data_IF_672297481213
#
_entry.id   IF_672297481213
#
_cell.length_a   1.000
_cell.length_b   1.000
_cell.length_c   1.000
_cell.angle_alpha   90.00
_cell.angle_beta   90.00
_cell.angle_gamma   90.00
#
_symmetry.space_group_name_H-M   'P 1'
#
loop_
_entity.id
_entity.type
_entity.pdbx_description
1 polymer ?
#
# COMPACT_ATOMS: atom_id res chain seq x y z
N UNK A 1 10.32 -63.66 -16.55
CA UNK A 1 9.84 -62.61 -17.21
C UNK A 1 10.52 -61.00 -17.72
N UNK A 2 11.03 -60.89 -18.62
CA UNK A 2 12.11 -59.62 -18.56
C UNK A 2 11.29 -58.64 -19.11
N UNK A 3 11.17 -57.38 -18.63
CA UNK A 3 10.95 -56.45 -19.14
C UNK A 3 12.07 -55.24 -18.32
N UNK A 4 12.71 -55.01 -18.48
CA UNK A 4 13.48 -53.44 -19.07
C UNK A 4 12.80 -52.04 -18.73
N UNK A 5 12.67 -51.22 -17.89
CA UNK A 5 13.13 -49.64 -18.49
C UNK A 5 12.35 -48.90 -18.41
N UNK A 6 12.55 -48.09 -17.96
CA UNK A 6 13.12 -46.13 -18.70
C UNK A 6 13.69 -45.48 -17.37
N UNK A 7 15.02 -44.79 -17.32
CA UNK A 7 15.39 -43.63 -17.13
C UNK A 7 14.84 -42.66 -17.88
N UNK A 8 14.10 -41.49 -17.56
CA UNK A 8 14.38 -40.13 -17.66
C UNK A 8 15.12 -39.26 -16.99
N UNK A 9 16.06 -38.51 -18.06
CA UNK A 9 16.64 -37.62 -17.18
C UNK A 9 15.62 -36.45 -17.72
N UNK A 10 14.96 -35.54 -16.75
CA UNK A 10 15.28 -33.84 -16.78
C UNK A 10 16.20 -32.91 -16.76
N UNK A 11 16.38 -32.55 -17.96
CA UNK A 11 17.58 -31.37 -18.43
C UNK A 11 16.79 -29.81 -17.91
N UNK A 12 17.59 -28.83 -17.33
CA UNK A 12 16.99 -27.64 -16.97
C UNK A 12 17.19 -26.84 -17.76
N UNK A 13 16.09 -26.22 -18.11
CA UNK A 13 16.12 -25.09 -19.24
C UNK A 13 16.17 -23.38 -18.75
N UNK A 14 17.60 -22.88 -18.98
CA UNK A 14 17.81 -21.60 -18.35
C UNK A 14 17.88 -20.58 -19.58
N UNK A 15 16.62 -20.01 -19.52
CA UNK A 15 15.54 -18.95 -20.53
C UNK A 15 16.01 -17.24 -19.97
N UNK A 16 17.08 -16.88 -20.66
CA UNK A 16 17.32 -15.20 -20.14
C UNK A 16 16.88 -14.57 -21.61
N UNK A 17 15.94 -13.51 -20.80
CA UNK A 17 15.25 -12.80 -21.63
C UNK A 17 16.18 -11.67 -22.03
N UNK A 18 16.95 -11.32 -23.08
CA UNK A 18 17.19 -9.69 -23.33
C UNK A 18 16.81 -9.21 -24.23
N UNK A 19 16.01 -8.03 -24.26
CA UNK A 19 15.03 -7.44 -24.89
C UNK A 19 15.60 -5.89 -25.31
N UNK A 20 16.50 -5.69 -26.53
CA UNK A 20 16.81 -4.41 -26.98
C UNK A 20 15.92 -4.60 -28.11
N UNK A 21 15.00 -3.43 -28.14
CA UNK A 21 14.18 -2.49 -29.45
C UNK A 21 14.98 -1.31 -29.04
N UNK A 22 15.72 -1.03 -30.61
CA UNK A 22 15.83 0.44 -31.36
C UNK A 22 14.50 0.51 -32.20
N UNK A 23 14.10 1.68 -32.19
CA UNK A 23 12.96 1.96 -33.27
C UNK A 23 13.42 3.08 -33.58
N UNK A 24 13.82 3.12 -35.08
CA UNK A 24 14.43 4.07 -36.01
C UNK A 24 13.92 3.83 -37.05
N UNK A 25 12.75 4.89 -37.83
CA UNK A 25 12.81 5.32 -39.17
C UNK A 25 11.54 6.37 -39.37
N UNK A 26 11.37 7.04 -40.10
CA UNK A 26 11.37 8.37 -40.62
C UNK A 26 10.86 7.87 -41.56
N UNK A 27 9.59 8.39 -42.48
CA UNK A 27 9.54 8.96 -43.86
C UNK A 27 9.35 10.63 -44.24
N UNK A 28 10.03 11.13 -45.48
CA UNK A 28 9.95 12.11 -45.78
C UNK A 28 8.51 12.73 -46.52
N UNK A 29 8.31 13.70 -46.76
CA UNK A 29 7.42 14.20 -47.51
C UNK A 29 7.83 15.70 -47.67
N UNK A 30 8.56 16.13 -48.71
CA UNK A 30 9.15 16.91 -49.99
C UNK A 30 7.51 18.23 -50.49
N UNK A 31 7.67 19.19 -49.99
CA UNK A 31 7.62 20.25 -51.31
C UNK A 31 6.19 21.00 -51.45
N UNK A 32 5.39 21.89 -51.18
CA UNK A 32 5.46 22.99 -52.04
C UNK A 32 5.21 24.65 -51.54
N UNK A 33 5.32 25.78 -51.86
CA UNK A 33 5.18 26.71 -51.30
C UNK A 33 4.14 27.59 -52.02
N UNK A 34 3.48 28.52 -51.17
CA UNK A 34 2.53 29.74 -51.99
C UNK A 34 2.86 30.91 -50.94
N UNK A 35 3.51 31.99 -51.90
CA UNK A 35 2.93 33.28 -52.18
C UNK A 35 3.00 33.58 -50.84
N UNK A 36 3.95 34.65 -50.20
CA UNK A 36 3.29 36.36 -49.77
C UNK A 36 2.60 37.16 -49.68
N UNK A 37 1.65 37.56 -48.97
CA UNK A 37 1.15 38.28 -48.43
C UNK A 37 2.01 39.60 -47.49
N UNK A 38 2.43 40.06 -47.58
CA UNK A 38 2.69 41.34 -46.10
C UNK A 38 1.43 42.19 -45.81
N UNK A 39 0.95 41.67 -44.97
CA UNK A 39 0.06 41.98 -43.82
C UNK A 39 0.80 43.12 -42.55
N UNK A 40 0.97 44.42 -42.63
CA UNK A 40 1.67 45.24 -41.63
C UNK A 40 0.48 44.96 -40.77
N UNK A 41 0.32 44.40 -39.71
CA UNK A 41 -0.52 44.44 -38.58
C UNK A 41 0.00 45.87 -37.66
N UNK A 42 0.08 46.49 -37.59
CA UNK A 42 -0.34 47.70 -36.38
C UNK A 42 -0.43 46.53 -35.05
N UNK A 43 0.74 46.13 -34.21
CA UNK A 43 0.53 45.32 -33.48
C UNK A 43 0.44 46.55 -32.30
N UNK A 44 -1.03 47.39 -31.90
CA UNK A 44 -1.32 47.56 -30.46
C UNK A 44 -1.03 46.72 -29.71
N UNK A 45 0.08 47.16 -28.12
CA UNK A 45 0.65 46.36 -27.28
C UNK A 45 -1.07 46.48 -26.50
N UNK A 46 -1.66 45.42 -26.32
CA UNK A 46 -2.36 44.85 -25.80
C UNK A 46 -2.03 44.30 -24.59
N UNK A 47 -2.03 44.92 -23.06
CA UNK A 47 -1.60 44.73 -22.11
C UNK A 47 -2.26 42.87 -21.58
N UNK A 48 -0.97 42.42 -21.39
CA UNK A 48 -1.25 40.93 -21.43
C UNK A 48 -2.33 40.75 -20.43
N UNK A 49 -3.29 40.10 -21.04
CA UNK A 49 -4.33 39.57 -20.19
C UNK A 49 -4.64 39.56 -18.65
N UNK A 50 -5.60 40.20 -17.72
CA UNK A 50 -5.27 39.66 -16.22
C UNK A 50 -4.90 38.61 -16.15
N UNK A 51 -3.93 37.84 -15.30
CA UNK A 51 -4.03 36.28 -14.90
C UNK A 51 -5.48 36.05 -14.75
N UNK A 52 -5.99 34.63 -15.22
CA UNK A 52 -7.14 34.51 -14.97
C UNK A 52 -7.48 34.67 -13.28
N UNK A 53 -6.21 34.40 -12.41
CA UNK A 53 -6.00 34.82 -10.77
C UNK A 53 -6.44 35.93 -10.52
N UNK A 54 -6.48 37.04 -10.97
CA UNK A 54 -6.70 38.08 -10.68
C UNK A 54 -8.14 38.77 -11.10
N UNK A 55 -8.79 38.13 -11.91
CA UNK A 55 -10.52 38.32 -12.46
C UNK A 55 -11.00 37.54 -11.28
N UNK A 56 -10.52 36.55 -10.93
CA UNK A 56 -10.93 35.17 -10.18
C UNK A 56 -11.29 35.93 -8.81
N UNK A 57 -10.25 36.51 -8.05
CA UNK A 57 -9.87 37.29 -7.04
C UNK A 57 -11.13 38.68 -6.90
N UNK A 58 -11.08 39.46 -8.15
CA UNK A 58 -11.89 40.18 -7.79
C UNK A 58 -13.39 40.10 -7.69
N UNK A 59 -13.62 39.25 -9.11
CA UNK A 59 -14.74 38.33 -9.21
C UNK A 59 -15.56 38.37 -7.70
N UNK A 60 -14.80 37.83 -7.01
CA UNK A 60 -15.13 36.71 -5.46
C UNK A 60 -15.24 37.54 -4.46
N UNK A 61 -14.58 38.96 -4.07
CA UNK A 61 -14.76 39.82 -3.33
C UNK A 61 -14.39 39.35 -1.52
N UNK A 62 -12.96 38.71 -1.82
CA UNK A 62 -12.14 38.63 -1.00
C UNK A 62 -12.62 37.53 0.26
N UNK A 63 -13.84 36.64 0.05
CA UNK A 63 -13.81 36.01 1.39
C UNK A 63 -12.90 34.41 1.34
N UNK A 64 -12.62 34.15 2.34
CA UNK A 64 -11.57 33.25 2.69
C UNK A 64 -12.01 31.67 2.09
N UNK A 65 -12.11 31.10 1.20
CA UNK A 65 -12.31 29.93 0.60
C UNK A 65 -10.86 29.27 -0.17
N UNK A 66 -11.38 27.81 -0.76
CA UNK A 66 -10.51 27.19 -1.86
C UNK A 66 -10.10 27.09 -3.50
N UNK A 67 -9.70 27.75 -3.39
CA UNK A 67 -9.10 28.30 -5.32
C UNK A 67 -8.49 26.91 -5.80
N UNK A 68 -8.93 26.10 -6.73
CA UNK A 68 -8.26 25.15 -7.56
C UNK A 68 -8.01 25.56 -8.95
N UNK A 69 -6.73 25.54 -9.07
CA UNK A 69 -5.88 25.98 -10.47
C UNK A 69 -5.37 24.77 -11.31
N UNK A 70 -6.68 24.73 -12.08
CA UNK A 70 -6.32 23.90 -13.32
C UNK A 70 -5.54 24.70 -14.65
N UNK A 71 -4.54 23.78 -15.22
CA UNK A 71 -3.73 24.75 -16.00
C UNK A 71 -3.85 23.59 -17.28
N UNK A 72 -4.50 22.96 -17.32
CA UNK A 72 -4.67 22.12 -18.46
C UNK A 72 -6.07 22.71 -19.29
N UNK A 73 -6.30 22.47 -20.35
CA UNK A 73 -7.24 22.66 -21.19
C UNK A 73 -8.28 21.80 -20.76
N UNK A 74 -8.42 20.54 -20.22
CA UNK A 74 -9.64 19.46 -19.95
C UNK A 74 -10.65 19.90 -18.75
N UNK A 75 -11.69 20.20 -18.96
CA UNK A 75 -12.86 20.23 -18.60
C UNK A 75 -12.54 19.61 -17.48
N UNK A 76 -12.55 19.72 -16.00
CA UNK A 76 -13.06 18.64 -14.99
C UNK A 76 -14.51 19.36 -14.39
N UNK A 77 -14.69 18.08 -14.31
CA UNK A 77 -15.79 17.77 -13.01
C UNK A 77 -14.77 17.40 -12.01
N UNK A 78 -15.53 18.10 -10.35
CA UNK A 78 -14.99 17.52 -9.37
C UNK A 78 -16.31 16.33 -8.89
N UNK A 79 -15.68 14.97 -8.89
CA UNK A 79 -16.33 13.96 -8.30
C UNK A 79 -16.24 13.78 -6.91
N UNK A 80 -15.26 13.81 -5.76
CA UNK A 80 -14.92 13.86 -4.71
C UNK A 80 -14.19 14.74 -3.83
N UNK A 81 -14.59 14.77 -2.71
CA UNK A 81 -13.39 15.80 -1.73
C UNK A 81 -13.29 14.78 -0.57
N UNK A 82 -11.91 14.74 -0.19
CA UNK A 82 -11.65 13.91 0.99
C UNK A 82 -11.17 15.06 2.00
N UNK A 83 -10.58 14.87 3.01
CA UNK A 83 -9.93 15.62 4.08
C UNK A 83 -9.77 14.75 5.44
N UNK A 84 -8.69 15.57 5.69
CA UNK A 84 -8.49 14.67 7.53
C UNK A 84 -7.49 15.53 7.75
N UNK A 85 -7.57 15.69 9.57
CA UNK A 85 -6.77 16.67 10.00
C UNK A 85 -4.86 16.11 10.10
N UNK A 86 -3.90 16.95 10.13
CA UNK A 86 -2.56 17.20 9.89
C UNK A 86 -2.24 15.99 11.39
N UNK A 87 -3.24 15.35 12.01
CA UNK A 87 -2.72 14.57 13.18
C UNK A 87 -2.89 13.14 12.59
N UNK A 88 -4.19 13.09 11.55
CA UNK A 88 -4.66 11.86 11.11
C UNK A 88 -5.89 11.16 12.80
N UNK A 89 -6.28 12.15 13.28
CA UNK A 89 -6.95 11.66 14.38
C UNK A 89 -8.31 11.79 14.05
N UNK A 90 -8.72 11.96 13.01
CA UNK A 90 -10.35 12.04 12.82
C UNK A 90 -10.62 11.16 11.74
N UNK A 91 -9.22 10.73 11.20
CA UNK A 91 -9.30 9.64 10.00
C UNK A 91 -9.73 10.91 8.52
N UNK A 92 -9.57 9.65 7.30
CA UNK A 92 -10.18 10.35 6.31
C UNK A 92 -11.78 10.59 6.43
N UNK A 93 -12.40 11.75 5.75
CA UNK A 93 -13.57 12.34 6.00
C UNK A 93 -14.02 12.23 4.90
N UNK A 94 -15.27 12.68 3.79
CA UNK A 94 -16.25 12.66 2.74
C UNK A 94 -15.94 14.11 3.19
N UNK A 95 -15.79 15.25 2.32
CA UNK A 95 -16.29 16.20 1.84
C UNK A 95 -17.96 16.82 1.25
N UNK A 96 -17.85 16.15 0.05
CA UNK A 96 -18.50 15.82 -1.01
C UNK A 96 -18.53 14.24 -2.06
N UNK A 97 -20.18 13.69 -1.76
CA UNK A 97 -20.29 12.25 -2.42
C UNK A 97 -20.06 12.29 -3.38
N UNK A 98 -19.80 11.18 -4.18
CA UNK A 98 -19.94 10.75 -6.04
C UNK A 98 -21.41 11.07 -6.11
N UNK A 99 -22.02 11.75 -6.96
CA UNK A 99 -23.30 12.14 -7.26
C UNK A 99 -24.09 10.73 -7.81
N UNK A 100 -23.69 9.75 -7.67
CA UNK A 100 -24.05 8.19 -7.98
C UNK A 100 -24.30 7.98 -6.84
N UNK A 101 -23.83 8.03 -5.81
CA UNK A 101 -24.12 7.32 -4.52
C UNK A 101 -25.13 8.18 -3.83
N UNK A 102 -25.26 9.52 -3.64
CA UNK A 102 -26.52 10.72 -3.34
C UNK A 102 -27.05 11.96 -4.20
N UNK A 103 -27.71 11.05 -5.45
CA UNK A 103 -28.23 11.79 -5.86
C UNK A 103 -28.96 12.90 -6.13
N UNK A 104 -29.78 13.13 -4.78
CA UNK A 104 -30.31 14.14 -4.37
C UNK A 104 -29.87 15.04 -3.49
N UNK A 105 -28.19 14.88 -3.30
CA UNK A 105 -27.41 15.63 -2.10
C UNK A 105 -26.84 16.70 -3.41
N UNK A 106 -27.82 18.17 -3.03
CA UNK A 106 -27.16 18.76 -3.45
C UNK A 106 -26.56 19.91 -2.37
N UNK A 107 -24.87 20.19 -2.62
CA UNK A 107 -24.27 20.60 -1.60
C UNK A 107 -24.05 22.07 -1.40
N UNK A 108 -24.36 22.31 -0.06
CA UNK A 108 -24.43 23.75 -0.16
C UNK A 108 -23.58 24.79 -0.14
N UNK A 109 -22.27 24.26 -0.57
CA UNK A 109 -20.95 24.83 -0.71
C UNK A 109 -20.83 25.04 -2.27
N UNK A 110 -21.09 26.60 -2.68
CA UNK A 110 -20.49 26.53 -3.78
C UNK A 110 -19.35 26.46 -4.76
N UNK A 111 -19.93 25.08 -5.72
CA UNK A 111 -18.31 25.28 -6.71
C UNK A 111 -18.78 26.33 -7.84
N UNK A 112 -17.74 27.35 -8.12
CA UNK A 112 -18.33 28.37 -9.43
C UNK A 112 -17.15 27.82 -10.39
N UNK A 113 -16.93 27.93 -11.28
CA UNK A 113 -16.30 27.38 -12.55
C UNK A 113 -15.87 28.82 -13.31
N UNK A 114 -14.38 29.14 -13.41
CA UNK A 114 -14.32 30.45 -14.14
C UNK A 114 -12.75 30.05 -14.80
N UNK A 115 -12.85 29.71 -16.29
CA UNK A 115 -11.87 29.53 -17.08
C UNK A 115 -11.08 28.90 -16.71
N UNK A 116 -11.47 27.23 -15.89
CA UNK A 116 -10.58 26.46 -15.87
C UNK A 116 -10.24 26.76 -14.19
N UNK A 117 -10.31 27.59 -13.68
CA UNK A 117 -10.30 27.79 -12.19
C UNK A 117 -11.59 27.67 -11.36
N UNK A 118 -11.47 26.61 -10.32
CA UNK A 118 -12.78 26.05 -9.52
C UNK A 118 -12.56 26.37 -7.89
N UNK A 119 -13.36 27.36 -7.72
CA UNK A 119 -13.76 28.17 -6.99
C UNK A 119 -14.60 27.56 -5.79
N UNK A 120 -14.29 26.50 -4.82
CA UNK A 120 -14.82 25.67 -3.68
C UNK A 120 -14.72 26.73 -2.02
N UNK A 121 -16.17 26.69 -1.50
CA UNK A 121 -16.71 27.42 -0.50
C UNK A 121 -15.90 26.23 0.49
N UNK A 122 -14.87 26.93 1.63
CA UNK A 122 -14.06 26.03 2.70
C UNK A 122 -15.67 24.72 3.33
N UNK A 123 -14.86 24.09 3.23
CA UNK A 123 -15.77 22.85 3.63
C UNK A 123 -15.84 23.39 5.50
N UNK A 124 -17.03 23.08 5.44
CA UNK A 124 -17.39 23.66 6.74
C UNK A 124 -17.69 22.04 7.82
N UNK A 125 -18.56 21.12 7.25
CA UNK A 125 -19.06 20.23 6.98
C UNK A 125 -18.26 18.93 6.87
N UNK A 126 -18.16 17.67 7.21
CA UNK A 126 -17.73 16.23 6.66
C UNK A 126 -19.24 16.11 6.66
N UNK A 127 -19.13 15.37 5.19
CA UNK A 127 -20.40 14.77 4.20
C UNK A 127 -20.66 13.23 5.56
N UNK A 128 -21.88 13.12 5.70
CA UNK A 128 -22.35 12.20 6.44
C UNK A 128 -22.92 10.90 4.89
N UNK A 129 -22.31 9.94 4.30
CA UNK A 129 -22.51 9.21 3.39
C UNK A 129 -23.58 7.93 3.64
N UNK A 130 -23.91 7.97 5.05
CA UNK A 130 -24.95 7.08 5.36
C UNK A 130 -26.46 7.84 5.17
N UNK A 131 -26.66 9.12 5.11
CA UNK A 131 -27.57 9.84 5.38
C UNK A 131 -27.39 10.71 4.30
N UNK A 132 -26.80 10.64 3.27
CA UNK A 132 -26.67 11.31 2.05
C UNK A 132 -26.83 13.04 2.49
N UNK A 133 -26.16 13.22 3.66
CA UNK A 133 -26.34 14.52 4.36
C UNK A 133 -25.25 15.35 4.72
N UNK A 134 -25.17 16.59 4.98
CA UNK A 134 -24.37 17.26 5.71
C UNK A 134 -24.17 16.24 6.96
N UNK A 135 -22.90 16.41 7.73
CA UNK A 135 -22.74 15.83 8.34
C UNK A 135 -22.25 16.55 9.97
N UNK A 136 -21.37 16.12 10.44
CA UNK A 136 -20.63 17.03 12.00
C UNK A 136 -19.42 18.07 11.27
N UNK A 137 -19.46 19.29 12.19
CA UNK A 137 -19.14 20.19 11.46
C UNK A 137 -17.67 20.35 11.70
N UNK A 138 -16.70 20.60 10.91
CA UNK A 138 -15.17 20.41 11.51
C UNK A 138 -14.75 21.37 12.11
N UNK A 139 -14.17 20.71 13.46
CA UNK A 139 -13.30 21.86 14.45
C UNK A 139 -12.45 22.58 13.70
N UNK A 140 -11.86 23.77 14.39
CA UNK A 140 -10.87 24.55 13.86
C UNK A 140 -9.63 23.82 14.09
N UNK A 141 -8.86 24.07 13.44
CA UNK A 141 -7.45 23.04 13.02
C UNK A 141 -7.17 22.97 11.38
N UNK A 142 -5.77 22.22 11.51
CA UNK A 142 -4.81 21.73 10.25
C UNK A 142 -5.11 20.95 10.07
N UNK A 143 -5.53 20.88 8.10
CA UNK A 143 -5.99 19.67 7.63
C UNK A 143 -5.54 19.76 5.94
N UNK A 144 -5.34 18.60 5.43
CA UNK A 144 -4.70 18.34 4.29
C UNK A 144 -6.01 17.80 3.35
N UNK A 145 -6.83 18.74 2.52
CA UNK A 145 -7.46 18.45 1.41
C UNK A 145 -7.41 17.88 0.28
N UNK A 146 -8.18 16.33 -0.52
CA UNK A 146 -7.76 15.75 -1.40
C UNK A 146 -9.03 16.23 -2.47
N UNK A 147 -8.64 16.19 -3.47
CA UNK A 147 -10.41 16.73 -4.80
C UNK A 147 -9.65 16.34 -5.91
N UNK A 148 -10.73 14.79 -5.93
CA UNK A 148 -10.27 14.11 -7.50
C UNK A 148 -11.23 14.58 -8.53
N UNK A 149 -10.58 15.32 -9.65
CA UNK A 149 -10.83 15.31 -11.08
C UNK A 149 -11.84 13.45 -11.40
N UNK A 150 -13.06 13.34 -11.80
CA UNK A 150 -13.67 11.89 -11.78
C UNK A 150 -12.88 11.68 -13.48
N UNK A 151 -13.73 10.08 -13.13
CA UNK A 151 -12.46 9.53 -14.91
C UNK A 151 -12.12 9.50 -15.66
N UNK A 152 -12.26 10.94 -16.20
CA UNK A 152 -11.67 11.14 -17.82
C UNK A 152 -10.63 12.08 -17.75
N UNK A 153 -9.63 12.43 -16.72
CA UNK A 153 -8.59 13.64 -16.65
C UNK A 153 -7.70 12.73 -15.59
N UNK A 154 -7.58 11.78 -15.31
CA UNK A 154 -7.01 11.72 -13.92
C UNK A 154 -6.12 12.78 -13.34
N UNK A 155 -6.58 13.70 -12.46
CA UNK A 155 -6.31 15.00 -12.19
C UNK A 155 -6.78 14.64 -10.87
N UNK A 156 -5.97 15.28 -9.80
CA UNK A 156 -6.15 15.66 -8.24
C UNK A 156 -5.55 16.98 -8.03
N UNK A 157 -6.39 17.63 -7.13
CA UNK A 157 -5.69 18.65 -6.58
C UNK A 157 -5.52 18.26 -4.65
N UNK A 158 -4.55 18.31 -4.17
CA UNK A 158 -4.28 17.90 -2.92
C UNK A 158 -3.34 19.68 -2.08
N UNK A 159 -3.47 19.76 -0.87
CA UNK A 159 -3.07 20.38 -0.12
C UNK A 159 -3.30 20.83 1.07
N UNK A 160 -2.57 21.78 2.13
CA UNK A 160 -2.50 21.99 3.49
C UNK A 160 -3.66 22.69 3.39
N UNK A 161 -4.55 23.16 4.29
CA UNK A 161 -5.54 24.15 4.69
C UNK A 161 -5.82 24.60 6.05
N UNK A 162 -6.21 25.58 6.77
CA UNK A 162 -6.60 25.82 8.25
C UNK A 162 -7.97 26.23 8.48
N UNK A 163 -8.66 25.47 9.19
CA UNK A 163 -9.81 25.87 9.62
C UNK A 163 -10.26 26.90 11.01
N UNK A 164 -10.73 27.87 10.81
CA UNK A 164 -11.87 28.16 9.26
C UNK A 164 -10.82 28.54 8.84
N UNK A 165 -11.03 29.07 7.47
CA UNK A 165 -9.74 29.69 6.70
C UNK A 165 -10.09 30.65 6.91
N UNK A 166 -9.01 31.85 6.86
CA UNK A 166 -8.69 33.24 7.44
C UNK A 166 -8.51 33.72 5.82
N UNK A 167 -7.84 32.83 4.84
CA UNK A 167 -6.98 33.57 3.49
C UNK A 167 -7.86 32.72 2.53
N UNK A 168 -7.73 32.91 1.00
CA UNK A 168 -7.90 31.75 0.19
C UNK A 168 -6.51 31.32 0.19
N UNK A 169 -7.04 29.83 -0.11
CA UNK A 169 -5.68 28.49 -0.44
C UNK A 169 -5.88 28.20 -1.92
N UNK A 170 -4.65 28.41 -2.59
CA UNK A 170 -5.12 27.86 -3.89
C UNK A 170 -4.15 26.11 -4.40
N UNK A 171 -4.93 25.85 -4.71
CA UNK A 171 -4.26 24.40 -4.76
C UNK A 171 -4.29 24.17 -6.35
N UNK A 172 -3.64 23.19 -6.86
CA UNK A 172 -2.79 22.86 -7.94
C UNK A 172 -3.14 21.71 -8.65
N UNK A 173 -4.13 21.55 -9.75
CA UNK A 173 -4.00 20.11 -10.42
C UNK A 173 -3.36 19.58 -10.40
N UNK A 174 -2.74 18.75 -10.57
CA UNK A 174 -1.86 17.51 -10.89
C UNK A 174 -2.09 16.28 -10.93
N UNK A 175 -1.54 15.24 -12.40
CA UNK A 175 -1.44 14.12 -12.59
C UNK A 175 -1.67 13.26 -11.52
N UNK A 176 -2.38 12.19 -11.56
CA UNK A 176 -2.15 11.03 -10.59
C UNK A 176 -1.53 9.80 -10.46
N UNK A 177 -0.32 10.13 -11.66
CA UNK A 177 0.35 9.43 -11.49
C UNK A 177 2.04 9.91 -11.06
N UNK A 178 1.61 10.74 -10.86
CA UNK A 178 3.36 12.15 -9.59
C UNK A 178 3.03 11.68 -8.65
N UNK A 179 3.84 10.99 -8.22
CA UNK A 179 3.62 10.48 -7.04
C UNK A 179 3.79 12.02 -5.84
N UNK A 180 3.03 12.05 -4.78
CA UNK A 180 3.99 13.18 -3.96
C UNK A 180 5.14 13.32 -3.33
N UNK A 181 5.41 14.04 -3.34
CA UNK A 181 6.88 14.28 -2.65
C UNK A 181 6.98 13.69 -0.95
N UNK A 182 7.78 12.92 -1.14
CA UNK A 182 7.56 12.37 0.32
C UNK A 182 8.12 13.56 1.34
N UNK A 183 7.74 13.53 2.57
CA UNK A 183 8.13 14.73 3.45
C UNK A 183 7.81 13.95 5.00
N UNK A 184 8.12 14.59 6.00
CA UNK A 184 8.06 13.94 7.48
C UNK A 184 6.53 13.74 8.09
N UNK A 185 6.19 15.48 7.61
CA UNK A 185 4.84 15.22 8.19
C UNK A 185 3.75 14.86 7.58
N UNK A 186 3.92 13.78 5.87
CA UNK A 186 3.29 13.38 5.53
C UNK A 186 3.36 11.58 5.65
N UNK A 187 4.46 11.01 6.21
CA UNK A 187 5.07 10.04 7.07
C UNK A 187 4.51 9.75 8.13
N UNK A 188 4.68 10.55 8.42
CA UNK A 188 4.00 10.92 10.38
C UNK A 188 2.02 10.75 9.96
N UNK A 189 1.69 11.33 9.45
CA UNK A 189 0.39 11.23 8.72
C UNK A 189 -0.19 10.01 8.54
N UNK A 190 0.46 9.25 7.31
CA UNK A 190 0.15 7.93 6.80
C UNK A 190 0.59 6.84 8.09
N UNK A 191 1.17 7.01 9.07
CA UNK A 191 1.94 6.27 9.79
C UNK A 191 0.57 6.17 10.93
N UNK A 192 -0.50 7.24 11.51
CA UNK A 192 -1.30 7.62 12.18
C UNK A 192 -2.44 6.67 11.62
N UNK A 193 -3.04 6.92 10.50
CA UNK A 193 -3.65 6.35 9.52
C UNK A 193 -3.59 4.73 9.17
N UNK A 194 -2.51 4.21 9.18
CA UNK A 194 -2.23 3.16 8.76
C UNK A 194 -2.21 2.15 10.81
N UNK A 195 -1.58 2.21 10.92
CA UNK A 195 -1.54 1.92 12.86
C UNK A 195 -3.33 2.22 13.23
N UNK A 196 -4.10 3.48 13.00
CA UNK A 196 -5.63 3.43 12.81
C UNK A 196 -6.25 2.24 12.70
N UNK A 197 -5.89 1.72 11.31
CA UNK A 197 -6.53 1.14 10.38
C UNK A 197 -6.53 -0.06 11.10
N UNK A 198 -5.35 -0.32 11.22
CA UNK A 198 -4.86 -1.62 11.79
C UNK A 198 -5.65 -2.38 12.97
N UNK A 199 -5.68 -1.69 14.14
CA UNK A 199 -6.22 -1.94 15.25
C UNK A 199 -7.85 -1.86 14.79
N UNK A 200 -8.41 -1.31 13.87
CA UNK A 200 -9.84 -1.72 13.40
C UNK A 200 -10.25 -2.59 12.71
N UNK A 201 -9.00 -3.19 12.51
CA UNK A 201 -8.97 -4.14 11.64
C UNK A 201 -8.53 -5.84 12.66
N UNK A 202 -8.37 -5.33 13.57
CA UNK A 202 -8.20 -6.22 15.02
C UNK A 202 -6.55 -6.89 15.39
N UNK A 203 -5.79 -6.36 15.05
CA UNK A 203 -4.50 -6.30 15.51
C UNK A 203 -4.32 -5.80 16.85
N UNK A 204 -4.22 -6.74 18.08
CA UNK A 204 -3.91 -6.15 19.26
C UNK A 204 -2.57 -4.66 19.35
N UNK A 205 -3.05 -3.66 20.35
CA UNK A 205 -2.42 -2.39 20.78
C UNK A 205 -1.34 -3.18 21.19
N UNK A 206 -1.16 -4.32 22.04
CA UNK A 206 0.09 -4.61 22.49
C UNK A 206 0.98 -5.08 21.18
N UNK A 207 0.86 -5.59 20.17
CA UNK A 207 1.40 -5.80 19.19
C UNK A 207 1.80 -4.69 19.13
N UNK A 208 1.46 -3.27 18.50
CA UNK A 208 1.37 -2.08 17.64
C UNK A 208 2.59 -1.45 18.97
N UNK A 209 2.56 -1.57 20.22
CA UNK A 209 3.19 -1.37 21.48
C UNK A 209 4.96 -0.98 21.10
N UNK A 210 5.38 0.25 20.65
CA UNK A 210 6.36 0.80 20.50
C UNK A 210 6.85 0.86 19.07
N UNK A 211 5.07 1.56 18.12
CA UNK A 211 5.69 2.00 16.78
C UNK A 211 5.27 3.49 16.86
N UNK A 212 6.11 4.28 17.24
CA UNK A 212 5.58 5.94 17.24
C UNK A 212 5.61 6.67 15.85
N UNK A 213 4.25 6.72 15.68
CA UNK A 213 3.96 7.20 14.47
C UNK A 213 4.68 8.76 14.25
N UNK A 214 5.43 9.42 15.44
CA UNK A 214 6.41 10.64 15.08
C UNK A 214 7.68 10.40 14.56
N UNK A 215 7.97 9.17 14.64
CA UNK A 215 9.40 8.29 14.03
C UNK A 215 9.05 8.50 12.62
N UNK A 216 8.63 8.42 12.30
CA UNK A 216 7.87 7.95 10.36
C UNK A 216 8.76 8.75 9.38
N UNK A 217 9.33 8.22 8.49
CA UNK A 217 10.40 8.63 7.86
C UNK A 217 10.14 8.37 6.58
N UNK A 218 11.06 9.03 5.51
CA UNK A 218 10.48 8.52 3.95
C UNK A 218 11.58 7.58 3.21
N UNK A 219 11.17 6.69 2.65
CA UNK A 219 12.13 5.92 1.70
C UNK A 219 11.93 5.55 0.13
N UNK A 220 12.70 4.99 -0.44
CA UNK A 220 12.65 5.15 -1.69
C UNK A 220 12.15 3.51 -1.73
N UNK A 221 11.61 3.34 -3.55
CA UNK A 221 11.47 1.94 -3.72
C UNK A 221 12.78 1.74 -4.78
N UNK A 222 12.89 0.50 -5.01
CA UNK A 222 12.70 -0.79 -4.40
C UNK A 222 12.45 -0.67 -2.92
N UNK A 223 11.98 -1.88 -2.33
CA UNK A 223 11.79 -2.11 -0.58
C UNK A 223 13.39 -2.52 -0.29
N UNK A 224 14.15 -2.21 0.79
CA UNK A 224 15.37 -2.80 0.74
C UNK A 224 14.81 -4.03 1.58
N UNK A 225 15.82 -5.24 1.13
CA UNK A 225 15.59 -6.43 2.07
C UNK A 225 16.42 -6.41 3.23
N UNK A 226 15.88 -5.69 4.30
CA UNK A 226 16.58 -5.61 5.94
C UNK A 226 16.06 -6.23 6.78
N UNK A 227 17.17 -6.62 7.87
CA UNK A 227 16.95 -7.50 8.77
C UNK A 227 15.97 -6.85 9.92
N UNK A 228 15.00 -7.80 10.19
CA UNK A 228 14.08 -7.49 11.57
C UNK A 228 15.00 -6.61 12.33
N UNK A 229 14.09 -4.95 12.21
CA UNK A 229 15.29 -4.31 13.15
C UNK A 229 14.52 -4.67 14.54
N UNK A 230 15.53 -3.38 15.17
CA UNK A 230 16.05 -3.71 16.84
C UNK A 230 14.18 -2.95 17.66
N UNK A 231 13.99 -1.95 17.04
CA UNK A 231 12.63 -1.61 17.33
C UNK A 231 11.69 -1.40 16.10
N UNK A 232 10.55 -0.30 16.35
CA UNK A 232 9.44 -0.30 14.69
C UNK A 232 10.20 0.55 14.00
N UNK A 233 9.99 0.32 12.75
CA UNK A 233 10.22 0.79 11.97
C UNK A 233 9.33 1.45 10.72
N UNK A 234 9.35 2.71 10.84
CA UNK A 234 7.75 3.36 9.86
C UNK A 234 8.64 4.07 8.81
N UNK A 235 8.31 3.50 7.36
CA UNK A 235 9.04 4.43 6.20
C UNK A 235 7.85 4.22 5.39
N UNK A 236 7.60 5.67 4.75
CA UNK A 236 6.74 5.83 3.28
C UNK A 236 7.55 5.69 1.78
N UNK A 237 7.26 4.93 1.15
CA UNK A 237 7.93 4.77 0.01
C UNK A 237 6.59 5.03 -1.15
N UNK A 238 6.96 6.25 -1.97
CA UNK A 238 5.66 6.72 -2.15
C UNK A 238 4.58 6.92 -1.79
N UNK A 239 3.72 5.62 -1.87
CA UNK A 239 2.22 6.05 -1.48
C UNK A 239 2.44 4.46 -0.56
N UNK A 240 3.34 3.57 -0.40
CA UNK A 240 3.38 2.58 0.41
C UNK A 240 4.01 3.14 2.15
N UNK A 241 2.70 3.00 2.79
CA UNK A 241 3.40 3.25 4.19
C UNK A 241 4.04 1.48 4.64
N UNK A 242 5.38 1.65 5.13
CA UNK A 242 5.49 -0.25 5.47
C UNK A 242 5.97 0.06 7.24
N UNK A 243 5.64 -0.55 7.73
CA UNK A 243 5.66 -0.75 9.44
C UNK A 243 6.19 -1.97 9.73
N UNK A 244 7.75 -2.07 10.04
CA UNK A 244 8.48 -3.14 10.16
C UNK A 244 8.20 -3.02 11.56
N UNK A 245 8.17 -4.76 12.35
CA UNK A 245 7.92 -4.60 13.91
C UNK A 245 9.63 -5.39 14.11
N UNK A 246 9.80 -4.92 15.56
CA UNK A 246 10.65 -5.73 15.90
C UNK A 246 10.63 -7.22 16.50
N UNK A 247 11.57 -8.01 16.50
CA UNK A 247 11.13 -9.76 16.37
C UNK A 247 10.75 -9.95 17.97
N UNK A 248 9.21 -10.69 17.94
CA UNK A 248 8.61 -10.32 19.15
C UNK A 248 8.14 -12.18 18.87
N UNK A 249 8.60 -13.25 18.18
CA UNK A 249 8.03 -14.44 18.18
C UNK A 249 6.90 -14.76 17.33
N UNK A 250 6.16 -13.66 18.08
CA UNK A 250 4.59 -13.63 17.65
C UNK A 250 4.01 -12.11 16.19
N UNK A 251 3.08 -13.28 15.55
CA UNK A 251 2.72 -11.88 14.09
C UNK A 251 2.16 -10.70 14.45
N UNK A 252 2.03 -9.68 14.21
CA UNK A 252 2.84 -9.32 12.95
C UNK A 252 4.10 -9.26 12.54
N UNK A 253 4.98 -9.60 11.80
CA UNK A 253 6.29 -8.91 11.32
C UNK A 253 6.34 -7.66 10.68
N UNK A 254 5.37 -7.30 10.29
CA UNK A 254 4.88 -6.04 8.63
C UNK A 254 3.73 -5.83 8.70
N UNK A 255 3.45 -4.61 8.74
CA UNK A 255 2.05 -3.94 8.32
C UNK A 255 2.57 -2.98 7.04
N UNK A 256 1.75 -3.34 6.21
CA UNK A 256 1.77 -2.52 5.24
C UNK A 256 0.53 -1.82 4.48
N UNK A 257 0.21 -0.62 4.21
CA UNK A 257 -0.70 0.36 3.98
C UNK A 257 -0.55 1.56 2.69
N UNK A 258 -1.77 1.26 1.87
CA UNK A 258 -1.51 2.29 0.75
C UNK A 258 -2.52 3.32 0.86
N UNK A 259 -1.76 4.45 0.60
CA UNK A 259 -2.02 6.00 0.73
C UNK A 259 -2.61 6.08 -1.02
N UNK A 260 -3.95 6.89 -1.06
CA UNK A 260 -4.00 7.36 -2.23
C UNK A 260 -3.57 9.02 -2.08
N UNK A 261 -2.70 9.42 -2.18
CA UNK A 261 -1.64 10.61 -2.55
C UNK A 261 -1.52 10.76 -0.93
N UNK A 262 -1.76 12.17 -0.94
CA UNK A 262 -2.14 13.07 -0.15
C UNK A 262 -2.80 12.18 1.86
N UNK A 263 -3.77 11.63 1.68
CA UNK A 263 -4.58 11.56 2.06
C UNK A 263 -5.45 10.71 2.21
N UNK A 264 -6.12 9.60 1.32
CA UNK A 264 -7.10 8.49 1.49
C UNK A 264 -6.20 6.84 1.78
N UNK A 265 -6.32 6.14 3.18
CA UNK A 265 -6.17 5.17 3.30
C UNK A 265 -7.01 4.39 2.57
N UNK A 266 -6.74 3.84 1.17
CA UNK A 266 -8.07 3.25 0.32
C UNK A 266 -8.21 1.93 0.45
N UNK A 267 -7.47 0.86 1.18
CA UNK A 267 -7.74 -0.24 1.82
C UNK A 267 -7.41 -0.62 3.03
N UNK A 268 -7.91 -1.91 3.50
CA UNK A 268 -7.52 -2.88 4.46
C UNK A 268 -6.14 -2.60 4.57
N UNK A 269 -5.08 -2.61 5.57
CA UNK A 269 -3.86 -2.53 5.65
C UNK A 269 -3.82 -4.04 5.77
N UNK A 270 -2.48 -4.17 4.70
CA UNK A 270 -1.81 -5.74 4.65
C UNK A 270 -0.68 -6.37 6.05
N UNK A 271 -1.99 -6.77 6.47
CA UNK A 271 -1.22 -7.28 8.18
C UNK A 271 -0.63 -9.00 7.85
N UNK A 272 0.75 -8.25 7.87
CA UNK A 272 1.58 -9.89 7.56
C UNK A 272 1.12 -10.98 9.09
N UNK A 273 0.82 -12.37 8.48
CA UNK A 273 0.53 -12.98 9.60
C UNK A 273 2.45 -13.83 9.45
N UNK A 274 3.45 -13.40 8.43
CA UNK A 274 4.61 -13.63 9.41
C UNK A 274 5.27 -12.84 10.44
N UNK A 275 5.67 -13.92 11.10
CA UNK A 275 6.58 -13.33 12.44
C UNK A 275 7.99 -13.11 12.35
N UNK A 276 8.54 -12.17 13.06
CA UNK A 276 10.48 -12.48 13.16
C UNK A 276 10.30 -12.99 14.94
N UNK A 277 11.53 -13.70 15.07
CA UNK A 277 12.01 -14.09 16.69
C UNK A 277 13.62 -13.69 16.19
N UNK A 278 14.08 -13.53 17.84
CA UNK A 278 15.00 -13.68 18.14
C UNK A 278 15.67 -14.19 19.13
N UNK A 279 17.12 -14.85 19.29
CA UNK A 279 17.65 -15.87 19.80
C UNK A 279 19.34 -14.92 20.52
N UNK A 280 18.88 -14.79 21.84
CA UNK A 280 20.52 -14.09 22.08
C UNK A 280 21.13 -15.26 22.70
N UNK A 281 22.74 -15.30 21.83
CA UNK A 281 23.45 -15.97 22.45
C UNK A 281 24.73 -15.26 22.77
N UNK A 282 24.99 -14.88 23.97
CA UNK A 282 26.03 -13.96 24.45
C UNK A 282 26.14 -12.50 23.49
N UNK A 283 26.49 -11.65 23.22
CA UNK A 283 26.19 -10.62 22.02
C UNK A 283 25.69 -10.72 20.88
N UNK A 284 25.70 -11.91 20.58
CA UNK A 284 25.28 -12.32 18.92
C UNK A 284 23.69 -12.49 19.14
N UNK A 285 23.01 -11.73 18.11
CA UNK A 285 21.66 -11.53 18.22
C UNK A 285 21.34 -12.56 17.06
N UNK A 286 20.50 -14.01 17.30
CA UNK A 286 20.39 -14.56 15.69
C UNK A 286 18.94 -13.78 15.54
N UNK A 287 18.50 -14.00 14.23
CA UNK A 287 17.34 -13.58 14.07
C UNK A 287 17.17 -14.90 12.85
N UNK A 288 15.25 -14.91 13.34
CA UNK A 288 14.65 -16.03 12.83
C UNK A 288 13.18 -14.65 11.67
N UNK A 289 12.84 -14.99 10.33
CA UNK A 289 11.88 -14.45 9.85
C UNK A 289 11.22 -15.39 8.98
N UNK A 290 10.36 -15.18 9.70
CA UNK A 290 9.41 -16.32 8.55
C UNK A 290 8.60 -15.47 7.09
N UNK A 291 9.18 -16.35 6.47
CA UNK A 291 8.58 -16.28 4.78
C UNK A 291 7.33 -16.00 4.44
N UNK A 292 6.53 -15.29 3.78
CA UNK A 292 5.24 -15.68 2.90
C UNK A 292 5.54 -16.29 2.04
N UNK A 293 4.84 -17.09 1.65
CA UNK A 293 5.24 -17.79 0.62
C UNK A 293 3.60 -18.00 -0.40
N UNK A 294 4.21 -17.87 -1.60
CA UNK A 294 2.70 -17.55 -2.84
C UNK A 294 2.09 -19.22 -2.90
N UNK A 295 0.95 -19.80 -3.44
CA UNK A 295 0.38 -20.60 -3.58
C UNK A 295 -0.85 -20.70 -4.66
N UNK A 296 -0.92 -21.51 -5.47
CA UNK A 296 -2.06 -21.11 -6.90
C UNK A 296 -2.80 -22.27 -6.96
N UNK A 297 -3.96 -22.11 -6.64
CA UNK A 297 -4.84 -23.16 -7.02
C UNK A 297 -6.02 -22.79 -8.22
N UNK A 298 -6.34 -23.90 -9.23
CA UNK A 298 -7.60 -23.70 -10.09
C UNK A 298 -8.62 -24.04 -9.69
N UNK A 299 -9.63 -23.45 -10.43
CA UNK A 299 -11.04 -23.34 -9.67
C UNK A 299 -11.79 -25.12 -10.43
N UNK A 300 -12.56 -25.85 -9.72
CA UNK A 300 -12.69 -26.84 -9.68
C UNK A 300 -11.87 -28.06 -9.98
N UNK A 301 -10.60 -27.49 -9.50
CA UNK A 301 -9.26 -28.71 -9.16
C UNK A 301 -9.31 -29.28 -8.23
N UNK A 302 -8.55 -29.81 -7.88
CA UNK A 302 -7.96 -30.44 -6.37
C UNK A 302 -7.56 -29.48 -5.50
N UNK A 303 -8.27 -29.14 -4.28
CA UNK A 303 -7.67 -28.35 -3.33
C UNK A 303 -6.04 -27.95 -3.33
N UNK A 304 -5.72 -26.70 -2.81
CA UNK A 304 -4.57 -25.81 -2.73
C UNK A 304 -3.99 -26.66 -1.32
N UNK A 305 -2.87 -27.62 -1.68
CA UNK A 305 -2.50 -27.74 -0.18
C UNK A 305 -0.93 -27.05 0.14
N UNK A 306 -0.93 -27.07 1.19
CA UNK A 306 0.38 -26.07 1.89
C UNK A 306 0.79 -27.77 2.50
N UNK A 307 2.10 -27.29 2.54
CA UNK A 307 2.97 -28.85 2.75
C UNK A 307 4.38 -28.95 3.68
N UNK A 308 4.63 -27.27 3.50
CA UNK A 308 5.76 -26.56 3.89
C UNK A 308 5.77 -25.75 4.71
N UNK A 309 6.89 -24.75 5.30
CA UNK A 309 7.25 -23.39 5.37
C UNK A 309 8.28 -23.13 5.06
N UNK A 310 8.84 -21.50 4.82
CA UNK A 310 10.46 -21.42 5.19
C UNK A 310 10.63 -20.44 6.11
N UNK A 311 11.87 -20.62 6.75
CA UNK A 311 12.17 -19.40 7.91
C UNK A 311 13.84 -19.21 7.16
N UNK A 312 13.54 -17.60 7.27
CA UNK A 312 14.92 -17.11 6.78
C UNK A 312 16.16 -17.05 8.14
N UNK A 313 16.66 -17.33 7.98
CA UNK A 313 17.82 -17.15 9.91
C UNK A 313 18.73 -16.47 9.30
N UNK A 314 19.32 -14.91 10.34
CA UNK A 314 20.46 -14.88 10.26
C UNK A 314 21.45 -15.09 11.04
N UNK A 315 22.24 -15.83 11.05
CA UNK A 315 23.21 -15.98 12.15
C UNK A 315 24.61 -15.30 12.16
N UNK A 316 24.69 -14.25 12.94
CA UNK A 316 25.88 -13.59 12.89
C UNK A 316 27.27 -14.20 14.01
N UNK A 317 26.71 -15.12 13.76
CA UNK A 317 27.67 -15.41 15.19
C UNK A 317 28.89 -16.22 14.22
N UNK A 318 30.03 -16.11 15.09
CA UNK A 318 31.07 -17.04 14.30
C UNK A 318 31.18 -18.55 14.03
N UNK A 319 30.03 -19.14 14.19
CA UNK A 319 30.37 -20.91 14.53
C UNK A 319 28.35 -21.08 13.98
N UNK A 320 28.62 -22.53 13.62
CA UNK A 320 27.77 -23.31 13.40
C UNK A 320 26.68 -23.59 14.59
N UNK A 321 25.25 -23.12 14.44
CA UNK A 321 24.30 -23.23 15.53
C UNK A 321 23.47 -24.83 15.12
N UNK A 322 23.46 -25.58 16.00
CA UNK A 322 22.51 -26.61 15.80
C UNK A 322 21.07 -26.32 15.65
N UNK A 323 19.84 -26.86 14.72
CA UNK A 323 18.67 -26.47 15.01
C UNK A 323 17.91 -27.89 14.69
N UNK A 324 16.83 -27.97 15.63
CA UNK A 324 15.80 -28.91 15.54
C UNK A 324 14.24 -28.42 15.69
N UNK A 325 13.64 -28.88 14.68
CA UNK A 325 12.24 -28.70 14.24
C UNK A 325 11.50 -29.85 15.50
N UNK A 326 10.71 -29.19 16.48
CA UNK A 326 9.94 -29.89 17.68
C UNK A 326 8.49 -30.42 16.81
N UNK A 327 8.14 -28.96 16.20
CA UNK A 327 6.88 -29.20 15.99
C UNK A 327 5.98 -28.15 15.04
N UNK A 328 5.13 -28.05 14.49
CA UNK A 328 4.61 -27.07 13.77
C UNK A 328 2.91 -27.30 14.13
N UNK A 329 2.37 -26.02 14.05
CA UNK A 329 1.16 -25.95 14.75
C UNK A 329 0.73 -24.84 13.44
N UNK A 330 -0.45 -25.01 12.94
CA UNK A 330 -1.31 -24.59 12.06
C UNK A 330 -1.92 -23.67 12.56
N UNK A 331 -1.87 -22.24 12.25
CA UNK A 331 -2.58 -21.35 13.09
C UNK A 331 -4.19 -21.20 12.48
N UNK A 332 -5.19 -21.26 13.06
CA UNK A 332 -6.47 -20.62 13.20
C UNK A 332 -6.78 -19.50 13.29
N UNK A 333 -7.22 -18.40 12.55
CA UNK A 333 -7.28 -17.14 12.34
C UNK A 333 -8.94 -16.86 12.56
N UNK A 334 -9.66 -17.96 12.88
CA UNK A 334 -11.39 -17.33 13.37
C UNK A 334 -12.07 -16.61 12.08
N UNK A 335 -11.33 -15.95 11.36
CA UNK A 335 -11.87 -15.74 10.18
C UNK A 335 -12.63 -15.84 8.82
N UNK A 336 -12.47 -17.78 8.83
CA UNK A 336 -12.50 -18.15 7.65
C UNK A 336 -12.34 -19.31 8.16
N UNK A 337 -13.75 -19.99 9.04
CA UNK A 337 -14.00 -20.98 9.31
C UNK A 337 -12.83 -21.95 9.44
N UNK A 338 -12.04 -21.59 9.78
CA UNK A 338 -10.57 -22.10 10.12
C UNK A 338 -10.61 -23.22 10.74
N UNK A 339 -9.26 -24.56 10.58
CA UNK A 339 -9.83 -25.73 11.46
C UNK A 339 -10.17 -26.12 12.44
N UNK A 340 -10.93 -26.61 12.64
CA UNK A 340 -11.61 -26.62 13.96
C UNK A 340 -10.53 -26.72 15.14
N UNK A 341 -11.08 -26.58 16.17
CA UNK A 341 -9.76 -26.42 17.63
C UNK A 341 -9.17 -27.80 17.80
N UNK A 342 -9.68 -29.19 17.40
CA UNK A 342 -9.71 -30.21 17.13
C UNK A 342 -8.40 -30.50 16.15
N UNK A 343 -8.17 -30.18 15.26
CA UNK A 343 -7.57 -30.05 14.42
C UNK A 343 -6.13 -30.75 15.06
N UNK A 344 -5.24 -31.80 14.92
CA UNK A 344 -3.90 -32.29 15.42
C UNK A 344 -2.43 -31.44 14.61
N UNK A 345 -2.20 -31.03 15.46
CA UNK A 345 -0.65 -30.33 14.54
C UNK A 345 -0.59 -31.44 13.30
N UNK A 346 0.37 -30.84 12.38
CA UNK A 346 0.82 -31.49 11.37
C UNK A 346 2.13 -32.25 12.25
N UNK A 347 2.25 -33.36 11.15
CA UNK A 347 3.43 -34.26 11.90
C UNK A 347 4.66 -33.37 10.73
N UNK A 348 5.84 -32.73 11.58
CA UNK A 348 6.89 -32.83 10.48
C UNK A 348 7.37 -34.06 9.43
N UNK A 349 7.27 -33.79 9.00
CA UNK A 349 8.02 -34.85 7.26
C UNK A 349 9.52 -34.26 7.50
N UNK A 350 9.91 -33.24 7.10
CA UNK A 350 11.48 -33.03 6.86
C UNK A 350 11.95 -31.48 7.40
N UNK A 351 13.30 -31.62 7.60
CA UNK A 351 13.30 -29.68 7.46
C UNK A 351 15.02 -30.13 7.20
N UNK A 352 15.15 -28.82 6.62
CA UNK A 352 16.72 -28.50 5.72
C UNK A 352 17.08 -26.97 5.47
N UNK A 353 18.77 -26.90 6.36
CA UNK A 353 19.86 -27.39 6.62
C UNK A 353 19.10 -28.15 8.53
N UNK A 354 19.65 -29.24 8.61
CA UNK A 354 19.48 -29.44 10.43
C UNK A 354 21.17 -28.31 11.62
N UNK A 355 21.51 -27.96 10.33
CA UNK A 355 23.01 -27.08 11.19
C UNK A 355 22.69 -25.65 10.13
N UNK A 356 22.70 -24.52 11.00
CA UNK A 356 22.71 -22.88 10.82
C UNK A 356 24.08 -22.29 10.31
N UNK A 357 25.01 -22.53 9.40
CA UNK A 357 26.02 -21.70 9.46
C UNK A 357 26.09 -20.40 9.65
N UNK A 358 27.46 -19.89 9.48
CA UNK A 358 27.15 -18.70 9.93
C UNK A 358 26.83 -17.73 8.61
N UNK A 359 26.21 -16.55 8.47
CA UNK A 359 25.21 -15.98 7.72
C UNK A 359 24.13 -15.87 7.30
N UNK A 360 23.21 -15.53 6.26
CA UNK A 360 21.64 -15.99 5.69
C UNK A 360 21.96 -17.32 5.38
N UNK A 361 20.84 -18.21 5.84
CA UNK A 361 20.70 -19.61 5.80
C UNK A 361 18.58 -19.49 5.71
N UNK A 362 18.27 -20.03 4.52
CA UNK A 362 16.83 -20.41 4.16
C UNK A 362 17.01 -21.78 5.16
N UNK A 363 16.11 -22.39 5.87
CA UNK A 363 15.38 -23.41 6.83
C UNK A 363 14.11 -24.02 6.05
N UNK A 364 13.63 -24.33 5.65
CA UNK A 364 12.89 -24.99 4.82
C UNK A 364 12.19 -26.88 5.47
N UNK A 365 11.09 -26.31 6.24
CA UNK A 365 10.29 -27.38 6.88
C UNK A 365 9.26 -27.84 6.21
N UNK A 366 9.54 -29.05 5.82
CA UNK A 366 8.26 -29.76 5.37
C UNK A 366 7.19 -30.51 6.91
N UNK A 367 6.46 -30.81 6.18
CA UNK A 367 4.91 -31.57 7.11
C UNK A 367 3.58 -31.50 6.33
N UNK A 368 3.20 -32.37 6.81
CA UNK A 368 2.15 -33.32 6.53
C UNK A 368 0.59 -32.40 6.12
N UNK A 369 0.45 -32.60 4.03
CA UNK A 369 0.18 -31.56 3.78
C UNK A 369 -1.33 -31.51 4.52
N UNK A 370 -1.97 -29.58 4.41
CA UNK A 370 -2.90 -29.17 4.61
C UNK A 370 -3.82 -28.68 3.74
N UNK A 371 -5.12 -28.91 3.79
CA UNK A 371 -6.26 -28.48 2.73
C UNK A 371 -6.01 -27.15 2.93
N UNK A 372 -5.71 -26.19 2.34
CA UNK A 372 -6.12 -24.55 1.76
C UNK A 372 -7.42 -24.38 1.36
N UNK A 373 -8.72 -24.97 1.76
CA UNK A 373 -9.55 -24.47 1.20
C UNK A 373 -10.58 -24.26 2.12
N UNK A 374 -11.10 -22.89 1.54
CA UNK A 374 -12.77 -22.52 2.06
C UNK A 374 -12.80 -21.39 0.96
N UNK A 375 -14.23 -20.99 0.68
CA UNK A 375 -14.73 -20.09 -0.97
C UNK A 375 -14.18 -18.83 -0.77
N UNK A 376 -14.04 -18.57 0.77
CA UNK A 376 -13.26 -17.22 0.96
C UNK A 376 -12.27 -16.75 1.80
N UNK A 377 -10.88 -17.50 1.72
CA UNK A 377 -10.14 -17.74 2.32
C UNK A 377 -8.94 -18.23 1.69
N UNK A 378 -7.88 -16.96 1.98
CA UNK A 378 -6.51 -16.77 0.24
C UNK A 378 -5.62 -16.64 1.68
N UNK A 379 -5.41 -16.48 3.02
CA UNK A 379 -4.04 -16.31 3.74
C UNK A 379 -4.26 -17.45 4.94
N UNK A 380 -3.41 -18.18 4.98
CA UNK A 380 -2.85 -19.11 6.13
C UNK A 380 -1.62 -19.02 6.65
N UNK A 381 -1.33 -19.54 7.85
CA UNK A 381 -0.03 -19.52 8.33
C UNK A 381 -0.40 -20.73 9.30
N UNK A 382 1.23 -20.97 9.26
CA UNK A 382 1.98 -21.82 9.65
C UNK A 382 2.97 -21.61 10.96
N UNK A 383 2.53 -21.96 12.44
CA UNK A 383 4.17 -21.85 13.04
C UNK A 383 5.08 -22.83 13.66
N UNK A 384 6.48 -22.84 13.48
CA UNK A 384 6.98 -23.63 13.56
C UNK A 384 7.73 -23.71 15.20
N UNK A 385 8.29 -24.15 16.08
CA UNK A 385 8.81 -25.00 17.32
C UNK A 385 9.77 -25.17 16.93
N UNK A 386 10.82 -24.02 16.87
CA UNK A 386 12.53 -24.11 16.98
C UNK A 386 13.55 -24.81 18.06
N UNK A 387 14.57 -25.77 18.15
CA UNK A 387 15.61 -25.40 18.99
C UNK A 387 16.87 -25.39 18.36
N UNK A 388 17.17 -24.45 19.06
CA UNK A 388 18.54 -23.58 18.68
C UNK A 388 19.33 -23.80 19.78
N UNK A 389 20.21 -24.67 19.73
CA UNK A 389 21.25 -24.71 21.07
C UNK A 389 20.39 -24.68 22.40
N UNK A 390 19.36 -25.68 21.91
CA UNK A 390 18.53 -26.15 23.66
C UNK A 390 17.91 -25.17 24.10
N UNK A 391 17.44 -23.83 23.29
CA UNK A 391 16.64 -22.75 23.60
C UNK A 391 15.44 -22.66 22.58
N UNK A 392 14.40 -22.25 22.68
CA UNK A 392 13.13 -22.90 21.75
C UNK A 392 13.10 -21.33 21.36
N UNK A 393 12.69 -21.02 20.22
CA UNK A 393 12.16 -20.42 19.34
C UNK A 393 10.91 -20.45 18.52
N UNK A 394 10.23 -19.19 18.28
CA UNK A 394 9.06 -20.09 17.48
C UNK A 394 8.32 -18.50 16.49
N UNK A 395 8.54 -18.77 15.58
CA UNK A 395 8.57 -18.45 14.01
C UNK A 395 7.16 -19.05 13.35
N UNK A 396 6.58 -17.88 12.74
CA UNK A 396 5.33 -17.66 11.88
C UNK A 396 5.47 -17.43 10.44
N UNK A 397 4.96 -18.07 9.53
CA UNK A 397 5.03 -18.42 8.32
C UNK A 397 3.84 -18.15 7.33
N UNK A 398 3.31 -16.60 6.88
CA UNK A 398 2.10 -16.91 6.13
C UNK A 398 2.39 -17.46 4.54
N UNK A 399 1.27 -17.86 4.71
CA UNK A 399 0.76 -18.74 3.01
C UNK A 399 -0.36 -18.00 2.71
N UNK A 400 -0.25 -17.75 1.37
CA UNK A 400 -1.13 -16.72 0.41
C UNK A 400 -1.41 -17.56 -0.81
N UNK A 401 -2.65 -18.18 -0.97
CA UNK A 401 -3.39 -18.93 -2.03
C UNK A 401 -4.28 -17.97 -3.08
N UNK A 402 -3.43 -18.03 -3.94
CA UNK A 402 -4.54 -16.87 -4.89
C UNK A 402 -4.78 -18.51 -6.05
N UNK A 403 -6.51 -18.27 -6.11
CA UNK A 403 -7.17 -18.44 -6.91
C UNK A 403 -7.24 -18.30 -8.08
N UNK A 404 -7.15 -19.32 -9.26
CA UNK A 404 -7.62 -18.76 -10.38
C UNK A 404 -8.55 -20.15 -11.16
N UNK A 405 -9.24 -19.01 -11.75
CA UNK A 405 -10.45 -19.23 -12.51
C UNK A 405 -9.83 -19.74 -13.65
N UNK A 406 -9.67 -20.82 -14.72
CA UNK A 406 -9.71 -21.24 -15.99
C UNK A 406 -10.89 -20.49 -16.60
N UNK A 407 -10.06 -19.63 -17.75
CA UNK A 407 -10.70 -19.28 -18.69
C UNK A 407 -11.52 -20.02 -19.54
N UNK A 408 -13.28 -19.48 -19.12
CA UNK A 408 -14.00 -20.38 -20.19
C UNK A 408 -13.60 -20.45 -21.26
N UNK A 409 -12.82 -21.68 -22.15
CA UNK A 409 -12.46 -21.74 -23.92
C UNK A 409 -14.05 -21.86 -24.31
#
# INVERSE_FOLDING_TARGET
MNLRGSRVRSAAVVVAATLFIACASSPDTTESPRSNETQTTVVASLAPPPSASAEVDRALGGAPRVVIENRSTVDINLYTGFIVDEEGKLGTMTLWPLGVDCPKYEPKERMLKLRGVYDLTAPTHAFDEKRCASGAALPPGKYVVHIDSGYSSDLYAGGEITLPLTEAVRLKMEQHDAAPTCNTKRAQRAARLVLRASEEAGVPEAKLAGCDPTTAGCGSLPLPDEAPPSACKLTLHENLLRIRMPPTGEAPKEITGWLDKDLVFTQRPNVSRSSSAELQLGKDRVLFEGVTAMHIHEHGGDAAHVSGMQVVVTNPTKRALKVTVTGVEWLSDGSCGAPQPNNPPPKVSSFDPKVLPPGTTAVNIGFEPREAYQAHCDIFASRARLQVEGKEVLVTSEQKVTRIEPLHH
#
